data_IF_200003692181
#
_entry.id   IF_200003692181
#
_cell.length_a   1.000
_cell.length_b   1.000
_cell.length_c   1.000
_cell.angle_alpha   90.00
_cell.angle_beta   90.00
_cell.angle_gamma   90.00
#
_symmetry.space_group_name_H-M   'P 1'
#
loop_
_entity.id
_entity.type
_entity.pdbx_description
1 polymer ?
#
# COMPACT_ATOMS: atom_id res chain seq x y z
N UNK A 1 -64.98 -9.59 35.42
CA UNK A 1 -63.86 -9.48 35.09
C UNK A 1 -64.26 -10.48 33.90
N UNK A 2 -63.08 -10.39 32.97
CA UNK A 2 -61.77 -9.52 32.75
C UNK A 2 -61.56 -8.45 31.58
N UNK A 3 -61.08 -7.99 31.43
CA UNK A 3 -60.58 -6.73 30.32
C UNK A 3 -60.21 -7.75 29.40
N UNK A 4 -60.17 -6.87 28.02
CA UNK A 4 -59.50 -7.40 26.54
C UNK A 4 -59.02 -6.07 25.73
N UNK A 5 -57.34 -5.82 26.19
CA UNK A 5 -57.28 -5.00 25.29
C UNK A 5 -56.88 -4.73 24.06
N UNK A 6 -57.34 -4.01 23.58
CA UNK A 6 -56.76 -3.88 22.05
C UNK A 6 -55.82 -3.00 21.63
N UNK A 7 -54.83 -3.90 21.58
CA UNK A 7 -53.38 -3.65 21.13
C UNK A 7 -53.26 -3.14 19.79
N UNK A 8 -53.56 -1.72 19.32
CA UNK A 8 -53.82 -0.80 17.97
C UNK A 8 -52.32 -1.81 17.55
N UNK A 9 -51.98 -1.98 16.21
CA UNK A 9 -50.98 -2.60 15.53
C UNK A 9 -49.81 -1.73 15.22
N UNK A 10 -49.98 -0.15 15.15
CA UNK A 10 -49.45 1.19 14.54
C UNK A 10 -47.71 1.15 15.30
N UNK A 11 -47.66 0.48 16.22
CA UNK A 11 -46.39 0.83 17.05
C UNK A 11 -45.56 -0.36 16.36
N UNK A 12 -45.56 -1.75 15.92
CA UNK A 12 -45.15 -2.60 15.58
C UNK A 12 -44.56 -2.49 14.37
N UNK A 13 -45.68 -1.47 12.90
CA UNK A 13 -44.45 -0.79 12.05
C UNK A 13 -43.69 -0.07 12.11
N UNK A 14 -43.71 0.80 12.95
CA UNK A 14 -42.61 2.00 13.69
C UNK A 14 -41.72 1.41 13.85
N UNK A 15 -41.46 0.32 14.66
CA UNK A 15 -40.39 -0.65 15.15
C UNK A 15 -39.83 -1.35 14.56
N UNK A 16 -40.56 -1.85 13.16
CA UNK A 16 -39.85 -2.72 12.13
C UNK A 16 -39.28 -1.83 11.16
N UNK A 17 -39.51 -0.60 11.29
CA UNK A 17 -38.92 0.62 10.18
C UNK A 17 -37.40 1.04 10.90
N UNK A 18 -37.21 1.44 12.36
CA UNK A 18 -36.04 1.49 12.86
C UNK A 18 -35.70 0.63 12.89
N UNK A 19 -35.99 -0.57 13.21
CA UNK A 19 -35.11 -1.92 13.06
C UNK A 19 -33.98 -1.78 11.68
N UNK A 20 -34.91 -1.86 10.45
CA UNK A 20 -34.70 -1.91 8.85
C UNK A 20 -33.97 -1.06 8.78
N UNK A 21 -33.80 0.40 8.86
CA UNK A 21 -33.20 1.54 8.90
C UNK A 21 -31.79 1.12 9.73
N UNK A 22 -31.91 0.42 10.90
CA UNK A 22 -30.51 0.24 11.78
C UNK A 22 -29.47 -0.62 11.23
N UNK A 23 -30.44 -1.68 10.70
CA UNK A 23 -29.57 -2.75 9.66
C UNK A 23 -28.73 -2.52 8.34
N UNK A 24 -29.26 -1.35 7.66
CA UNK A 24 -28.73 -0.85 6.41
C UNK A 24 -27.77 0.53 6.77
N UNK A 25 -27.85 1.07 8.07
CA UNK A 25 -26.47 1.85 8.67
C UNK A 25 -25.52 0.76 8.66
N UNK A 26 -25.49 0.01 9.41
CA UNK A 26 -24.21 -1.16 9.68
C UNK A 26 -23.51 -2.15 8.83
N UNK A 27 -24.13 -1.80 7.49
CA UNK A 27 -23.50 -2.43 6.43
C UNK A 27 -22.73 -1.61 5.54
N UNK A 28 -22.30 -0.24 5.72
CA UNK A 28 -21.76 0.89 4.98
C UNK A 28 -20.31 0.60 5.15
N UNK A 29 -19.51 -0.50 5.88
CA UNK A 29 -17.79 -0.96 5.84
C UNK A 29 -17.58 -0.42 4.65
N UNK A 30 -17.04 0.64 4.27
CA UNK A 30 -16.12 0.67 3.14
C UNK A 30 -14.91 0.43 3.23
N UNK A 31 -13.81 -0.81 2.49
CA UNK A 31 -12.61 -1.17 2.69
C UNK A 31 -11.81 0.04 2.77
N UNK A 32 -11.39 0.47 3.95
CA UNK A 32 -9.85 1.09 4.00
C UNK A 32 -8.57 1.05 3.31
N UNK A 33 -8.99 1.37 2.27
CA UNK A 33 -7.32 1.07 1.53
C UNK A 33 -6.33 1.83 1.89
N UNK A 34 -5.39 1.15 2.67
CA UNK A 34 -3.84 1.84 3.50
C UNK A 34 -3.67 2.59 2.40
N UNK A 35 -3.22 3.96 2.27
CA UNK A 35 -2.37 4.50 1.07
C UNK A 35 -1.80 4.68 1.69
N UNK A 36 -0.18 3.97 0.94
CA UNK A 36 1.36 4.35 1.50
C UNK A 36 2.08 5.53 0.34
N UNK A 37 2.94 5.94 0.69
CA UNK A 37 3.58 6.88 -0.12
C UNK A 37 4.84 6.27 0.55
N UNK A 38 6.02 6.19 -0.64
CA UNK A 38 6.98 5.77 -1.30
C UNK A 38 7.56 7.10 -1.53
N UNK A 39 8.86 7.14 -0.58
CA UNK A 39 9.73 8.71 -1.29
C UNK A 39 11.21 7.92 -1.70
N UNK A 40 11.50 8.22 -2.72
CA UNK A 40 12.44 7.95 -3.42
C UNK A 40 13.64 9.17 -4.59
N UNK A 41 14.47 8.91 -4.92
CA UNK A 41 15.21 9.54 -6.04
C UNK A 41 16.41 8.48 -6.53
N UNK A 42 17.46 9.30 -7.49
CA UNK A 42 17.80 8.47 -8.23
C UNK A 42 18.05 8.57 -9.96
N UNK A 43 18.28 7.92 -10.70
CA UNK A 43 18.48 8.01 -11.61
C UNK A 43 17.40 8.67 -12.87
N UNK A 44 18.27 9.62 -13.45
CA UNK A 44 17.31 10.49 -14.41
C UNK A 44 17.06 9.40 -15.35
N UNK A 45 17.58 8.80 -16.21
CA UNK A 45 17.44 7.89 -17.53
C UNK A 45 16.29 6.85 -16.64
N UNK A 46 15.93 6.56 -15.39
CA UNK A 46 15.24 5.56 -15.22
C UNK A 46 13.40 6.48 -14.88
N UNK A 47 13.78 7.84 -14.90
CA UNK A 47 12.60 9.00 -14.25
C UNK A 47 11.20 8.27 -15.05
N UNK A 48 11.56 8.56 -16.66
CA UNK A 48 10.08 8.28 -17.23
C UNK A 48 9.73 6.72 -17.55
N UNK A 49 10.42 5.79 -16.76
CA UNK A 49 9.52 4.52 -16.89
C UNK A 49 9.11 4.63 -15.33
N UNK A 50 9.40 5.17 -14.07
CA UNK A 50 8.77 5.25 -12.80
C UNK A 50 7.58 6.43 -12.70
N UNK A 51 7.63 7.41 -13.82
CA UNK A 51 6.33 8.21 -13.89
C UNK A 51 5.77 7.20 -14.39
N UNK A 52 5.89 6.01 -15.44
CA UNK A 52 4.64 5.23 -15.74
C UNK A 52 4.29 4.71 -14.61
N UNK A 53 4.92 3.85 -13.74
CA UNK A 53 4.42 3.26 -12.70
C UNK A 53 3.80 3.40 -11.39
N UNK A 54 4.40 4.98 -11.91
CA UNK A 54 3.40 5.95 -10.74
C UNK A 54 2.08 5.45 -11.05
N UNK A 55 2.10 5.94 -11.91
CA UNK A 55 0.52 5.95 -12.50
C UNK A 55 -0.47 4.46 -12.63
N UNK A 56 0.59 3.62 -12.55
CA UNK A 56 0.27 2.22 -12.56
C UNK A 56 -0.40 2.07 -11.16
N UNK A 57 0.39 2.34 -10.23
CA UNK A 57 -0.14 1.63 -8.73
C UNK A 57 -1.12 2.51 -7.87
N UNK A 58 -1.05 3.93 -8.53
CA UNK A 58 -1.76 4.89 -7.78
C UNK A 58 -3.29 4.61 -7.59
N UNK A 59 -3.96 3.59 -8.60
CA UNK A 59 -5.48 3.15 -7.96
C UNK A 59 -5.06 1.84 -6.62
N UNK A 60 -3.85 1.47 -6.70
CA UNK A 60 -3.64 0.24 -5.81
C UNK A 60 -3.37 0.90 -4.38
N UNK A 61 -3.66 2.51 -4.35
CA UNK A 61 -3.43 3.22 -3.09
C UNK A 61 -1.77 3.02 -2.55
N UNK A 62 -0.55 3.39 -3.49
CA UNK A 62 0.81 3.24 -3.88
C UNK A 62 1.30 4.56 -3.65
N UNK A 63 1.22 5.80 -3.24
CA UNK A 63 1.54 7.03 -4.11
C UNK A 63 3.70 6.51 -4.12
N UNK A 64 3.64 7.16 -5.15
CA UNK A 64 5.15 7.23 -5.51
C UNK A 64 5.72 8.34 -5.83
N UNK A 65 6.82 9.43 -4.84
CA UNK A 65 7.04 10.69 -4.93
C UNK A 65 9.03 10.02 -5.39
N UNK A 66 9.07 10.40 -6.58
CA UNK A 66 10.37 10.15 -7.47
C UNK A 66 10.88 11.44 -8.12
N UNK A 67 12.16 11.78 -6.85
CA UNK A 67 12.83 12.51 -7.84
C UNK A 67 14.41 11.92 -9.15
N UNK A 68 14.12 12.22 -9.80
CA UNK A 68 15.12 11.94 -10.89
C UNK A 68 16.68 12.69 -11.27
N UNK A 69 17.05 12.83 -9.80
CA UNK A 69 18.43 13.69 -9.33
C UNK A 69 19.89 12.85 -9.82
N UNK A 70 19.84 12.00 -9.94
CA UNK A 70 20.76 11.12 -9.80
C UNK A 70 21.25 10.00 -9.79
N UNK A 71 22.20 8.68 -10.38
CA UNK A 71 21.84 7.40 -9.85
C UNK A 71 22.70 7.41 -8.45
N UNK A 72 24.15 8.37 -8.28
CA UNK A 72 24.60 9.41 -7.11
C UNK A 72 24.21 9.96 -6.28
N UNK A 73 23.17 10.67 -6.16
CA UNK A 73 22.33 10.95 -5.43
C UNK A 73 22.02 10.32 -4.47
N UNK A 74 21.04 9.53 -5.34
CA UNK A 74 19.78 8.05 -4.76
C UNK A 74 20.80 7.10 -3.86
N UNK A 75 21.97 6.70 -4.43
CA UNK A 75 22.77 5.73 -3.55
C UNK A 75 22.72 6.68 -2.35
N UNK A 76 23.71 7.30 -1.93
CA UNK A 76 24.11 8.13 -1.12
C UNK A 76 22.66 8.80 0.16
N UNK A 77 21.72 8.65 -0.34
CA UNK A 77 20.59 8.98 0.10
C UNK A 77 19.62 7.94 0.46
N UNK A 78 19.64 6.79 0.05
CA UNK A 78 19.42 5.62 0.21
C UNK A 78 20.09 4.88 1.55
N UNK A 79 21.70 5.06 1.63
CA UNK A 79 22.50 5.03 2.29
C UNK A 79 22.35 5.54 3.54
N UNK A 80 21.60 6.86 3.81
CA UNK A 80 21.73 7.61 4.52
C UNK A 80 20.49 7.17 5.14
N UNK A 81 19.19 6.60 4.50
CA UNK A 81 17.66 6.52 5.03
C UNK A 81 16.89 7.78 4.83
N UNK A 82 16.88 8.50 3.98
CA UNK A 82 16.71 9.47 3.44
C UNK A 82 14.93 8.70 2.64
N UNK A 83 15.44 7.37 2.02
CA UNK A 83 14.66 7.13 0.86
C UNK A 83 14.09 5.58 0.93
N UNK A 84 12.59 5.13 0.95
CA UNK A 84 12.22 3.77 0.48
C UNK A 84 12.74 2.93 -0.39
N UNK A 85 13.07 3.60 -1.38
CA UNK A 85 13.73 3.24 -2.45
C UNK A 85 14.66 3.65 -3.34
N UNK A 86 15.77 3.54 -3.92
CA UNK A 86 16.49 4.66 -5.03
C UNK A 86 16.73 3.43 -6.80
N UNK A 87 16.75 4.31 -7.73
CA UNK A 87 17.06 3.78 -8.88
C UNK A 87 17.98 4.55 -9.23
N UNK A 88 19.13 3.01 -9.90
CA UNK A 88 20.45 3.65 -10.07
C UNK A 88 21.07 2.79 -11.49
N UNK A 89 21.47 3.66 -12.39
CA UNK A 89 22.25 2.55 -13.48
C UNK A 89 23.51 2.08 -13.25
N UNK A 90 24.25 2.54 -12.15
CA UNK A 90 25.70 2.05 -11.51
C UNK A 90 25.32 1.45 -10.50
N UNK A 91 26.10 0.43 -10.22
CA UNK A 91 25.62 -0.86 -8.96
C UNK A 91 26.43 -0.32 -8.08
N UNK A 92 25.42 -0.13 -6.91
CA UNK A 92 26.20 -0.43 -5.44
C UNK A 92 27.65 -0.67 -5.28
N UNK A 93 28.06 -0.35 -4.49
CA UNK A 93 29.86 -0.89 -4.00
C UNK A 93 29.90 -1.39 -2.83
N UNK A 94 31.05 -2.63 -2.80
CA UNK A 94 31.25 -3.18 -1.69
C UNK A 94 31.07 -2.44 -0.63
N UNK A 95 31.71 -1.03 -0.61
CA UNK A 95 31.78 0.11 0.63
C UNK A 95 30.89 0.88 0.27
N UNK A 96 30.49 1.80 1.20
CA UNK A 96 29.57 3.04 0.94
C UNK A 96 30.00 3.62 0.21
N UNK A 97 28.97 4.19 -0.37
CA UNK A 97 28.84 4.91 -2.37
C UNK A 97 29.35 6.73 -1.03
N UNK A 98 29.98 7.03 -1.87
CA UNK A 98 30.28 8.44 -1.74
C UNK A 98 30.42 9.47 -2.97
N UNK A 99 29.30 8.90 -3.66
CA UNK A 99 29.14 9.63 -5.20
C UNK A 99 30.61 9.81 -5.77
N UNK A 100 30.35 10.56 -6.84
CA UNK A 100 31.57 10.66 -7.29
C UNK A 100 32.69 11.94 -6.75
N UNK A 101 32.29 12.10 -5.85
CA UNK A 101 33.21 13.35 -4.94
C UNK A 101 33.32 12.32 -3.20
N UNK A 102 34.36 12.12 -3.22
CA UNK A 102 34.65 10.85 -2.37
C UNK A 102 34.49 11.39 -0.74
N UNK A 103 33.77 11.53 -0.02
CA UNK A 103 32.82 12.42 1.18
C UNK A 103 32.52 10.91 2.18
N UNK A 104 33.23 11.26 3.30
CA UNK A 104 33.62 10.59 4.69
C UNK A 104 32.02 9.51 5.12
N UNK A 105 32.52 8.37 5.87
CA UNK A 105 31.42 7.12 5.80
C UNK A 105 30.21 7.39 6.51
N UNK A 106 28.91 7.03 6.33
CA UNK A 106 28.10 6.41 7.30
C UNK A 106 27.26 4.92 6.89
N UNK A 107 26.94 4.06 8.23
CA UNK A 107 26.69 2.83 8.10
C UNK A 107 26.12 2.90 6.87
N UNK A 108 26.55 1.60 6.70
CA UNK A 108 25.60 0.89 4.78
C UNK A 108 24.08 0.12 5.58
N UNK A 109 23.29 0.18 4.80
CA UNK A 109 21.41 -0.45 4.64
C UNK A 109 21.47 -1.42 4.15
N UNK A 110 21.62 -2.54 4.62
CA UNK A 110 21.51 -3.96 3.75
C UNK A 110 20.25 -3.98 3.13
N UNK A 111 20.24 -4.52 2.33
CA UNK A 111 18.84 -4.49 1.22
C UNK A 111 17.95 -5.29 1.67
N UNK A 112 16.97 -4.44 2.37
CA UNK A 112 15.43 -5.16 2.65
C UNK A 112 14.62 -5.14 1.22
N UNK A 113 14.31 -6.21 1.07
CA UNK A 113 13.36 -6.63 0.29
C UNK A 113 12.22 -6.38 0.71
N UNK A 114 11.44 -5.52 -0.15
CA UNK A 114 10.14 -5.39 0.68
C UNK A 114 9.06 -6.59 0.23
N UNK A 115 8.77 -6.98 1.09
CA UNK A 115 7.79 -8.27 1.23
C UNK A 115 6.29 -7.01 0.49
N UNK A 116 6.15 -8.22 -0.65
CA UNK A 116 4.53 -8.07 -0.66
C UNK A 116 3.72 -8.45 -0.09
N UNK A 117 2.96 -7.53 0.28
CA UNK A 117 1.45 -7.97 1.66
C UNK A 117 0.70 -8.36 0.68
N UNK A 118 0.53 -8.22 -0.63
CA UNK A 118 -1.19 -9.35 -1.43
C UNK A 118 -0.45 -10.71 -0.88
N UNK A 119 -1.12 -11.04 0.25
CA UNK A 119 -1.37 -12.10 0.07
C UNK A 119 -2.49 -12.94 -0.66
N UNK A 120 -1.78 -13.40 -1.92
CA UNK A 120 -2.91 -14.44 -2.70
C UNK A 120 -3.58 -15.58 -1.65
N UNK A 121 -4.89 -15.41 -1.24
CA UNK A 121 -5.47 -16.69 -0.92
C UNK A 121 -5.17 -18.13 -1.81
N UNK A 122 -4.32 -18.60 -1.99
CA UNK A 122 -3.80 -19.65 -2.85
C UNK A 122 -4.55 -20.76 -2.03
N UNK A 123 -5.84 -21.28 -2.57
CA UNK A 123 -6.29 -22.68 -1.69
C UNK A 123 -5.64 -23.58 -2.41
N UNK A 124 -5.15 -24.61 -1.71
CA UNK A 124 -3.95 -25.53 -1.85
C UNK A 124 -5.44 -26.80 -2.38
N UNK A 125 -4.89 -27.08 -3.45
CA UNK A 125 -5.76 -28.31 -3.64
C UNK A 125 -4.98 -29.49 -4.52
N UNK A 126 -5.03 -30.74 -3.46
CA UNK A 126 -4.38 -31.95 -3.40
C UNK A 126 -3.39 -32.59 -4.75
N UNK A 127 -4.35 -32.06 -5.81
CA UNK A 127 -3.96 -32.77 -6.40
C UNK A 127 -3.97 -32.10 -8.12
N UNK A 128 -3.72 -30.31 -8.20
CA UNK A 128 -3.53 -29.48 -9.18
C UNK A 128 -2.53 -28.54 -8.71
N UNK A 129 -1.55 -28.34 -9.71
CA UNK A 129 -0.94 -26.75 -9.64
C UNK A 129 -1.58 -25.52 -8.81
N UNK A 130 -1.02 -25.13 -7.94
CA UNK A 130 -1.87 -23.51 -7.54
C UNK A 130 -2.07 -22.24 -8.19
N UNK A 131 -3.32 -22.69 -8.65
CA UNK A 131 -3.67 -21.56 -9.58
C UNK A 131 -4.52 -20.70 -8.42
N UNK A 132 -3.46 -19.66 -8.57
CA UNK A 132 -3.63 -18.25 -7.89
C UNK A 132 -4.34 -17.35 -8.55
N UNK A 133 -5.93 -16.91 -8.65
CA UNK A 133 -6.35 -16.02 -9.22
C UNK A 133 -6.27 -14.97 -8.86
N UNK A 134 -5.87 -13.62 -9.52
CA UNK A 134 -5.29 -12.21 -9.19
C UNK A 134 -7.08 -11.40 -8.74
#
# INVERSE_FOLDING_TARGET
MPWAAAHRPRVGRVVALLLSFFVLTLSQATPALATTTLNADGSSWAGPAIEKWRTDVANQGINLNFAPNGSAAGRNNWENGSDDFTASDVPFRTQRDTGASGGSPAPVRPMRRIRSTATPTCRSRPVAPPSCTT
#
